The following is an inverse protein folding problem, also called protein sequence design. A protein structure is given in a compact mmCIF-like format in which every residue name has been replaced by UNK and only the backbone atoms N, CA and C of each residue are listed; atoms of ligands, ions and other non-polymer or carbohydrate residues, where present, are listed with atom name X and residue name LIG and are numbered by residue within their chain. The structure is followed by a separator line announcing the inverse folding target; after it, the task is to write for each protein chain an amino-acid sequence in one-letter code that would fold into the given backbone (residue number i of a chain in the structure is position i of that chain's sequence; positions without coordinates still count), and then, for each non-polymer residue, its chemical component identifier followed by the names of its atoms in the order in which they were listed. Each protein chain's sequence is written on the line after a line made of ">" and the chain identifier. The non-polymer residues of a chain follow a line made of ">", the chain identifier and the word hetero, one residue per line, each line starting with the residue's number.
data_IF_002518303204
#
_entry.id   IF_002518303204
#
_cell.length_a   1.000
_cell.length_b   1.000
_cell.length_c   1.000
_cell.angle_alpha   90.00
_cell.angle_beta   90.00
_cell.angle_gamma   90.00
#
_symmetry.space_group_name_H-M   'P 1'
#
loop_
_entity.id
_entity.type
_entity.pdbx_description
1 polymer ?
#
# COMPACT_ATOMS: atom_id res chain seq x y z
N UNK A 1 54.84 -3.44 61.80
CA UNK A 1 54.78 -4.41 60.90
C UNK A 1 53.88 -4.27 59.90
N UNK A 2 54.28 -4.61 58.48
CA UNK A 2 54.15 -3.94 57.54
C UNK A 2 54.24 -3.98 56.68
N UNK A 3 53.85 -3.14 55.55
CA UNK A 3 53.71 -3.66 54.04
C UNK A 3 52.52 -3.70 52.97
N UNK A 4 52.23 -3.38 52.16
CA UNK A 4 52.52 -2.88 50.74
C UNK A 4 52.43 -1.71 50.10
N UNK A 5 52.44 -0.97 49.63
CA UNK A 5 52.50 0.37 49.01
C UNK A 5 52.70 -0.34 47.44
N UNK A 6 52.23 -0.14 46.42
CA UNK A 6 52.80 0.51 45.20
C UNK A 6 51.98 1.20 44.23
N UNK A 7 52.56 2.40 44.01
CA UNK A 7 52.13 3.70 43.11
C UNK A 7 52.97 3.26 41.61
N UNK A 8 52.65 3.62 40.83
CA UNK A 8 53.19 4.06 39.54
C UNK A 8 52.41 5.18 38.46
N UNK A 9 53.16 6.54 38.69
CA UNK A 9 53.29 7.65 38.11
C UNK A 9 53.61 7.85 36.70
N UNK A 10 53.11 8.63 36.16
CA UNK A 10 53.51 9.75 34.89
C UNK A 10 54.15 9.25 33.45
N UNK A 11 53.72 9.84 32.40
CA UNK A 11 54.53 9.81 31.55
C UNK A 11 54.27 10.58 30.26
N UNK A 12 54.69 11.83 29.77
CA UNK A 12 54.10 12.82 28.81
C UNK A 12 54.87 12.42 27.51
N UNK A 13 54.80 12.96 26.97
CA UNK A 13 55.29 13.29 25.35
C UNK A 13 54.63 13.72 23.81
N UNK A 14 54.77 14.75 23.51
CA UNK A 14 54.18 15.51 22.75
C UNK A 14 55.21 15.64 21.34
N UNK A 15 54.45 15.91 19.97
CA UNK A 15 54.90 16.37 19.42
C UNK A 15 55.41 15.89 17.19
N UNK A 16 54.60 16.47 16.60
CA UNK A 16 55.03 16.68 15.46
C UNK A 16 54.86 15.43 14.37
N UNK A 17 53.97 15.48 13.14
CA UNK A 17 53.60 16.42 12.15
C UNK A 17 54.74 15.16 11.02
N UNK A 18 53.84 15.63 9.75
CA UNK A 18 54.39 14.93 8.53
C UNK A 18 54.68 14.02 7.90
N UNK A 19 54.28 13.05 6.95
CA UNK A 19 53.76 13.08 5.78
C UNK A 19 54.10 11.66 4.97
N UNK A 20 53.13 11.29 3.98
CA UNK A 20 53.44 10.57 2.41
C UNK A 20 54.33 9.45 2.47
N UNK A 21 53.51 8.52 2.05
CA UNK A 21 53.62 7.72 0.74
C UNK A 21 52.87 6.55 1.15
N UNK A 22 52.59 6.15 -0.53
CA UNK A 22 51.82 4.70 -0.77
C UNK A 22 52.51 3.65 -0.11
N UNK A 23 51.40 2.17 -0.15
CA UNK A 23 51.64 0.83 -0.90
C UNK A 23 50.37 0.36 -0.22
N UNK A 24 49.44 0.16 -1.68
CA UNK A 24 48.67 -0.89 -2.14
C UNK A 24 48.61 -1.94 -1.28
N UNK A 25 46.84 -2.29 -0.75
CA UNK A 25 46.48 -2.61 -0.73
C UNK A 25 44.81 -3.55 -1.42
N UNK A 26 45.32 -4.20 -2.35
CA UNK A 26 43.81 -4.74 -3.03
C UNK A 26 42.80 -5.41 -2.73
N UNK A 27 41.73 -4.60 -2.69
CA UNK A 27 40.46 -5.32 -2.53
C UNK A 27 39.75 -5.30 -4.15
N UNK A 28 39.74 -5.84 -4.84
CA UNK A 28 38.31 -5.92 -6.05
C UNK A 28 37.33 -5.69 -5.80
N UNK A 29 36.35 -4.30 -5.69
CA UNK A 29 34.86 -4.73 -5.92
C UNK A 29 34.45 -4.92 -7.31
N UNK A 30 33.76 -6.26 -7.05
CA UNK A 30 33.08 -6.73 -8.42
C UNK A 30 32.08 -6.16 -8.13
N UNK A 31 31.49 -6.37 -10.00
CA UNK A 31 30.35 -5.25 -9.98
C UNK A 31 29.07 -5.97 -9.52
N UNK A 32 28.42 -4.68 -8.54
CA UNK A 32 27.07 -4.69 -7.55
C UNK A 32 26.28 -5.53 -8.92
N UNK A 33 25.63 -6.71 -8.64
CA UNK A 33 24.34 -7.16 -9.44
C UNK A 33 23.22 -6.84 -8.22
N UNK A 34 22.95 -5.82 -8.68
CA UNK A 34 21.50 -5.01 -8.32
C UNK A 34 20.30 -5.87 -8.86
N UNK A 35 19.75 -6.75 -8.57
CA UNK A 35 18.21 -7.16 -8.33
C UNK A 35 17.28 -6.49 -9.08
N UNK A 36 17.09 -7.67 -10.05
CA UNK A 36 15.76 -7.04 -10.84
C UNK A 36 14.66 -7.52 -10.02
N UNK A 37 13.65 -6.82 -9.83
CA UNK A 37 12.22 -7.08 -8.91
C UNK A 37 11.58 -7.76 -9.85
N UNK A 38 11.44 -8.88 -9.86
CA UNK A 38 10.26 -10.10 -10.60
C UNK A 38 9.15 -9.46 -10.47
N UNK A 39 8.43 -9.24 -11.48
CA UNK A 39 7.07 -9.01 -11.53
C UNK A 39 6.57 -10.18 -11.11
N UNK A 40 5.64 -10.58 -9.88
CA UNK A 40 4.75 -11.59 -9.71
C UNK A 40 3.24 -11.34 -10.33
N UNK A 41 3.37 -11.97 -11.60
CA UNK A 41 2.42 -12.61 -12.52
C UNK A 41 1.34 -13.44 -11.31
N UNK A 42 0.43 -13.44 -11.40
CA UNK A 42 -0.94 -14.77 -10.60
C UNK A 42 -0.90 -14.14 -9.59
N UNK A 43 -2.39 -13.62 -9.13
CA UNK A 43 -3.10 -13.70 -8.59
C UNK A 43 -4.97 -13.83 -8.84
N UNK A 44 -5.56 -15.04 -9.87
CA UNK A 44 -6.21 -14.85 -10.30
C UNK A 44 -7.62 -14.49 -9.46
N UNK A 45 -8.15 -13.76 -9.52
CA UNK A 45 -9.95 -13.74 -8.57
C UNK A 45 -10.81 -13.95 -9.60
N UNK A 46 -11.39 -14.91 -10.47
CA UNK A 46 -12.52 -15.01 -10.91
C UNK A 46 -13.41 -14.68 -9.86
N UNK A 47 -14.27 -13.63 -9.91
CA UNK A 47 -15.67 -13.11 -8.90
C UNK A 47 -17.55 -13.07 -9.80
N UNK A 48 -17.12 -13.97 -9.97
CA UNK A 48 -19.05 -14.00 -10.96
C UNK A 48 -20.17 -13.04 -10.84
N UNK A 49 -20.76 -13.04 -11.90
CA UNK A 49 -21.70 -12.41 -11.47
C UNK A 49 -22.77 -11.54 -13.01
N UNK A 50 -22.90 -12.17 -13.78
CA UNK A 50 -24.10 -12.56 -14.81
C UNK A 50 -24.55 -13.47 -14.36
N UNK A 51 -26.24 -12.13 -14.31
CA UNK A 51 -27.66 -12.80 -14.02
C UNK A 51 -27.99 -13.31 -15.47
N UNK A 52 -28.37 -14.63 -14.89
CA UNK A 52 -28.65 -15.43 -16.20
C UNK A 52 -30.44 -15.05 -16.20
N UNK A 53 -30.47 -14.14 -16.79
CA UNK A 53 -32.46 -13.61 -17.35
C UNK A 53 -32.74 -14.20 -18.31
N UNK A 54 -33.77 -15.19 -18.85
CA UNK A 54 -34.61 -15.39 -19.44
C UNK A 54 -34.72 -15.55 -21.14
N UNK A 55 -34.48 -17.28 -21.36
CA UNK A 55 -35.53 -17.80 -22.49
C UNK A 55 -37.17 -16.96 -22.66
N UNK A 56 -36.51 -15.78 -23.62
CA UNK A 56 -37.83 -15.79 -24.88
C UNK A 56 -37.85 -16.26 -25.49
N UNK A 57 -37.58 -17.47 -26.43
CA UNK A 57 -38.86 -17.87 -27.55
C UNK A 57 -39.41 -17.07 -27.53
N UNK A 58 -39.67 -16.07 -28.27
CA UNK A 58 -40.78 -15.73 -29.40
C UNK A 58 -41.22 -16.85 -30.14
N UNK A 59 -42.70 -17.31 -29.85
CA UNK A 59 -43.11 -18.42 -31.07
C UNK A 59 -43.26 -18.01 -32.42
N UNK A 60 -42.02 -18.75 -33.41
CA UNK A 60 -42.20 -18.37 -34.58
C UNK A 60 -43.27 -18.06 -35.21
N UNK A 61 -44.42 -17.43 -35.59
CA UNK A 61 -45.42 -17.53 -36.12
C UNK A 61 -44.89 -18.07 -38.08
N UNK A 62 -45.52 -19.64 -37.55
CA UNK A 62 -45.61 -19.93 -38.80
C UNK A 62 -47.27 -19.49 -39.66
N UNK A 63 -46.58 -18.80 -40.82
CA UNK A 63 -47.76 -18.62 -42.32
C UNK A 63 -47.93 -20.08 -42.78
N UNK A 64 -49.13 -21.03 -41.87
CA UNK A 64 -49.04 -21.89 -43.04
C UNK A 64 -49.92 -21.28 -44.32
N UNK A 65 -49.04 -21.84 -45.36
CA UNK A 65 -49.63 -21.71 -47.03
C UNK A 65 -49.37 -23.30 -47.14
N UNK A 66 -50.01 -24.12 -46.76
CA UNK A 66 -50.38 -25.09 -47.31
C UNK A 66 -50.83 -24.70 -48.68
N UNK A 67 -49.85 -25.58 -49.72
CA UNK A 67 -50.83 -25.55 -50.83
C UNK A 67 -51.61 -26.28 -51.04
N UNK A 68 -53.10 -26.02 -51.96
CA UNK A 68 -54.08 -26.93 -52.37
C UNK A 68 -53.73 -27.88 -52.97
N UNK A 69 -53.54 -29.33 -52.91
CA UNK A 69 -53.03 -30.00 -53.74
C UNK A 69 -53.76 -31.82 -53.50
N UNK A 70 -55.18 -31.99 -54.03
CA UNK A 70 -55.41 -33.50 -53.97
C UNK A 70 -57.00 -33.31 -54.87
N UNK A 71 -57.46 -32.36 -54.85
CA UNK A 71 -58.88 -32.20 -55.37
C UNK A 71 -59.05 -32.20 -56.57
N UNK A 72 -58.57 -30.94 -57.29
CA UNK A 72 -58.71 -30.27 -58.38
C UNK A 72 -58.58 -31.13 -60.22
N UNK A 73 -57.48 -32.52 -59.95
CA UNK A 73 -57.67 -32.79 -60.90
C UNK A 73 -58.95 -33.87 -61.41
N UNK A 74 -59.54 -34.71 -60.89
CA UNK A 74 -60.43 -35.22 -61.37
C UNK A 74 -61.81 -33.96 -62.03
N UNK A 75 -62.17 -33.06 -61.40
CA UNK A 75 -62.97 -31.84 -62.02
C UNK A 75 -62.27 -31.60 -63.17
N UNK A 76 -60.88 -31.16 -63.25
CA UNK A 76 -60.07 -30.84 -64.76
C UNK A 76 -60.48 -31.82 -65.97
N UNK A 77 -60.60 -33.37 -65.64
CA UNK A 77 -60.09 -33.78 -66.90
C UNK A 77 -61.87 -34.34 -66.95
N UNK A 78 -63.06 -34.09 -66.18
CA UNK A 78 -64.14 -33.74 -66.95
C UNK A 78 -64.32 -32.91 -67.82
N UNK A 79 -64.17 -31.45 -67.96
CA UNK A 79 -64.24 -30.76 -68.23
C UNK A 79 -63.19 -30.62 -69.43
N UNK A 80 -62.58 -31.25 -69.51
CA UNK A 80 -61.48 -30.99 -70.58
C UNK A 80 -62.24 -32.13 -72.11
N UNK A 81 -62.47 -33.49 -71.35
CA UNK A 81 -63.75 -34.03 -72.33
C UNK A 81 -64.86 -32.99 -73.37
N UNK A 82 -65.62 -32.60 -72.40
CA UNK A 82 -66.76 -31.67 -72.79
C UNK A 82 -66.22 -30.42 -74.12
N UNK A 83 -65.00 -29.94 -73.37
CA UNK A 83 -64.43 -29.13 -74.28
C UNK A 83 -63.71 -29.31 -75.67
N UNK A 84 -63.12 -30.96 -75.36
CA UNK A 84 -62.34 -31.18 -76.68
C UNK A 84 -63.86 -32.01 -77.52
N UNK A 85 -64.75 -32.23 -77.08
CA UNK A 85 -66.26 -32.40 -78.02
C UNK A 85 -66.62 -31.45 -78.42
N UNK A 86 -66.11 -30.40 -77.73
CA UNK A 86 -67.11 -28.47 -78.79
C UNK A 86 -65.70 -28.12 -79.65
N UNK A 87 -64.55 -28.60 -79.53
CA UNK A 87 -63.19 -28.18 -80.28
C UNK A 87 -63.66 -29.16 -81.32
N UNK A 88 -63.72 -30.40 -81.56
CA UNK A 88 -63.96 -31.41 -82.83
C UNK A 88 -65.08 -31.06 -83.69
N UNK A 89 -66.46 -30.57 -82.78
CA UNK A 89 -67.56 -30.38 -83.85
C UNK A 89 -67.19 -28.63 -84.54
N UNK A 90 -66.64 -27.64 -84.01
CA UNK A 90 -66.34 -26.58 -84.48
C UNK A 90 -65.22 -26.38 -85.33
N UNK A 91 -64.21 -27.47 -85.47
CA UNK A 91 -63.49 -28.21 -86.66
C UNK A 91 -64.03 -28.74 -87.24
N UNK A 92 -65.01 -29.89 -87.31
CA UNK A 92 -65.86 -30.14 -88.98
C UNK A 92 -66.71 -29.36 -89.21
N UNK A 93 -67.26 -28.65 -88.75
CA UNK A 93 -67.86 -27.41 -89.04
C UNK A 93 -67.03 -26.46 -89.73
N UNK A 94 -65.86 -26.00 -90.13
CA UNK A 94 -64.83 -25.12 -90.75
C UNK A 94 -64.24 -26.04 -91.62
N UNK A 95 -64.09 -27.29 -91.26
CA UNK A 95 -63.83 -28.12 -92.33
C UNK A 95 -64.90 -28.49 -93.93
N UNK A 96 -66.26 -28.17 -93.32
CA UNK A 96 -67.46 -28.83 -94.39
C UNK A 96 -67.40 -27.69 -94.96
N UNK A 97 -66.69 -25.90 -94.60
CA UNK A 97 -66.75 -25.10 -95.45
C UNK A 97 -65.85 -24.54 -96.24
N UNK A 98 -64.72 -25.63 -96.70
CA UNK A 98 -64.24 -25.70 -97.68
C UNK A 98 -64.22 -26.66 -98.51
N UNK A 99 -63.92 -26.12 -100.22
CA UNK A 99 -64.51 -27.12 -100.74
C UNK A 99 -63.35 -27.45 -101.61
N UNK A 100 -62.31 -27.66 -101.98
CA UNK A 100 -60.93 -28.10 -102.13
C UNK A 100 -60.77 -29.22 -101.54
N UNK A 101 -60.52 -30.55 -101.54
CA UNK A 101 -59.21 -30.94 -100.73
C UNK A 101 -58.23 -31.16 -99.97
N UNK A 102 -57.45 -30.04 -100.87
CA UNK A 102 -56.22 -29.40 -100.32
C UNK A 102 -56.17 -28.29 -99.10
N UNK A 103 -57.31 -27.62 -99.35
CA UNK A 103 -57.22 -26.28 -98.26
C UNK A 103 -58.18 -27.06 -97.21
N UNK A 104 -58.41 -28.39 -97.24
CA UNK A 104 -58.85 -28.98 -95.91
C UNK A 104 -57.86 -29.67 -95.31
N UNK A 105 -56.58 -30.52 -96.09
CA UNK A 105 -55.38 -30.75 -95.79
C UNK A 105 -54.87 -29.70 -95.30
N UNK A 106 -54.40 -28.59 -95.76
CA UNK A 106 -54.11 -27.20 -95.50
C UNK A 106 -54.39 -26.66 -93.97
N UNK A 107 -55.42 -26.61 -93.72
CA UNK A 107 -56.50 -26.57 -92.09
C UNK A 107 -56.46 -27.60 -91.33
N UNK A 108 -56.12 -28.68 -91.51
CA UNK A 108 -55.59 -30.03 -90.56
C UNK A 108 -53.87 -30.04 -90.10
N UNK A 109 -53.62 -29.63 -90.95
CA UNK A 109 -51.82 -29.69 -91.08
C UNK A 109 -51.84 -28.32 -89.99
N UNK A 110 -52.93 -27.61 -90.08
CA UNK A 110 -52.34 -25.83 -89.32
C UNK A 110 -52.77 -26.33 -87.97
N UNK A 111 -53.85 -26.76 -87.78
CA UNK A 111 -54.40 -27.28 -86.40
C UNK A 111 -53.92 -28.05 -85.93
N UNK A 112 -53.22 -29.28 -86.19
CA UNK A 112 -52.03 -30.22 -85.61
C UNK A 112 -50.44 -29.71 -85.19
N UNK A 113 -49.89 -28.52 -85.87
CA UNK A 113 -49.33 -28.06 -85.30
C UNK A 113 -49.49 -26.86 -84.10
N UNK A 114 -50.24 -26.46 -84.23
CA UNK A 114 -51.12 -25.65 -83.15
C UNK A 114 -51.23 -26.10 -82.56
N UNK A 115 -51.83 -27.50 -82.25
CA UNK A 115 -52.27 -28.81 -80.91
C UNK A 115 -50.85 -28.89 -80.47
N UNK A 116 -49.59 -29.11 -80.80
CA UNK A 116 -48.13 -29.60 -80.68
C UNK A 116 -47.48 -28.18 -80.15
N UNK A 117 -47.88 -27.28 -80.77
CA UNK A 117 -47.14 -26.14 -80.36
C UNK A 117 -47.66 -25.92 -78.37
N UNK A 118 -49.11 -26.04 -78.61
CA UNK A 118 -50.15 -25.73 -77.19
C UNK A 118 -49.67 -26.48 -76.09
N UNK A 119 -49.26 -28.12 -76.64
CA UNK A 119 -48.89 -29.11 -75.66
C UNK A 119 -47.30 -28.57 -75.26
N UNK A 120 -46.40 -27.96 -75.90
CA UNK A 120 -44.83 -27.45 -75.83
C UNK A 120 -45.12 -26.32 -74.57
N UNK A 121 -46.16 -25.30 -75.21
CA UNK A 121 -45.96 -24.36 -74.16
C UNK A 121 -46.77 -25.04 -73.00
N UNK A 122 -47.77 -25.80 -72.77
CA UNK A 122 -48.30 -26.24 -71.68
C UNK A 122 -47.19 -26.71 -70.94
N UNK A 123 -45.74 -27.83 -71.61
CA UNK A 123 -44.97 -28.78 -70.47
C UNK A 123 -43.86 -27.43 -70.04
N UNK A 124 -43.72 -26.12 -70.65
CA UNK A 124 -42.73 -25.24 -70.72
C UNK A 124 -43.63 -24.23 -69.16
N UNK A 125 -44.70 -24.24 -69.40
CA UNK A 125 -45.63 -23.47 -68.41
C UNK A 125 -45.15 -24.57 -67.12
N UNK A 126 -45.59 -25.84 -66.78
CA UNK A 126 -45.26 -26.48 -65.67
C UNK A 126 -43.82 -26.45 -65.48
N UNK A 127 -42.56 -26.61 -66.33
CA UNK A 127 -41.71 -26.82 -65.76
C UNK A 127 -41.25 -25.33 -64.93
N UNK A 128 -41.70 -23.70 -65.43
CA UNK A 128 -41.66 -22.73 -64.89
C UNK A 128 -42.73 -22.30 -63.53
N UNK A 129 -43.06 -23.18 -63.55
CA UNK A 129 -44.13 -23.14 -62.34
C UNK A 129 -43.47 -23.94 -61.13
N UNK A 130 -43.05 -24.94 -61.42
CA UNK A 130 -42.05 -25.65 -60.48
C UNK A 130 -40.91 -24.89 -60.36
N UNK A 131 -40.23 -24.27 -61.35
CA UNK A 131 -38.91 -23.32 -61.07
C UNK A 131 -39.67 -22.05 -59.96
N UNK A 132 -40.75 -21.44 -60.39
CA UNK A 132 -41.13 -19.86 -59.68
C UNK A 132 -41.50 -20.71 -58.22
N UNK A 133 -42.20 -22.29 -57.96
CA UNK A 133 -42.07 -22.86 -56.41
C UNK A 133 -41.45 -23.35 -55.61
N UNK A 134 -39.95 -23.56 -56.52
CA UNK A 134 -39.22 -23.53 -55.52
C UNK A 134 -37.69 -22.05 -55.43
N UNK A 135 -37.95 -20.91 -56.24
CA UNK A 135 -37.54 -20.16 -56.07
C UNK A 135 -38.18 -19.71 -54.68
N UNK A 136 -39.61 -19.29 -54.88
CA UNK A 136 -40.20 -18.79 -53.67
C UNK A 136 -39.63 -19.50 -52.03
N UNK A 137 -39.86 -20.71 -52.43
CA UNK A 137 -39.07 -21.72 -50.90
C UNK A 137 -38.07 -21.17 -50.82
N UNK A 138 -37.34 -21.20 -51.81
CA UNK A 138 -35.24 -20.66 -50.98
C UNK A 138 -35.41 -19.19 -51.30
N UNK A 139 -36.31 -18.30 -51.27
CA UNK A 139 -36.30 -16.75 -50.59
C UNK A 139 -36.94 -16.74 -49.36
N UNK A 140 -38.02 -18.01 -49.24
CA UNK A 140 -38.23 -17.76 -47.94
C UNK A 140 -37.38 -18.32 -46.77
N UNK A 141 -36.59 -19.32 -47.34
CA UNK A 141 -35.27 -19.89 -46.54
C UNK A 141 -34.04 -19.02 -46.29
N UNK A 142 -33.92 -18.20 -47.14
CA UNK A 142 -32.76 -17.29 -47.41
C UNK A 142 -33.19 -15.97 -46.21
N UNK A 143 -34.63 -15.62 -46.50
CA UNK A 143 -35.04 -14.20 -45.60
C UNK A 143 -35.06 -15.06 -44.33
N UNK A 144 -35.25 -16.50 -43.82
CA UNK A 144 -35.24 -16.89 -42.07
C UNK A 144 -33.78 -16.94 -42.10
N UNK A 145 -32.68 -17.26 -42.79
CA UNK A 145 -31.38 -17.39 -42.25
C UNK A 145 -30.96 -15.68 -42.17
N UNK A 146 -30.91 -14.62 -43.27
CA UNK A 146 -31.22 -13.42 -42.92
C UNK A 146 -31.61 -12.62 -41.45
N UNK A 147 -32.67 -13.00 -41.28
CA UNK A 147 -33.12 -12.73 -39.51
C UNK A 147 -32.32 -12.99 -38.71
N UNK A 148 -31.90 -14.40 -38.69
CA UNK A 148 -30.88 -15.11 -37.66
C UNK A 148 -30.19 -14.70 -38.21
N UNK A 149 -29.16 -13.84 -38.79
CA UNK A 149 -27.64 -13.76 -38.59
C UNK A 149 -27.96 -12.26 -38.76
N UNK A 150 -28.93 -11.38 -38.55
CA UNK A 150 -28.91 -10.01 -37.53
C UNK A 150 -29.36 -10.29 -36.50
N UNK A 151 -30.15 -10.74 -35.64
CA UNK A 151 -29.91 -11.26 -34.60
C UNK A 151 -28.69 -11.74 -33.73
N UNK A 152 -27.99 -12.23 -34.34
CA UNK A 152 -26.22 -13.18 -34.09
C UNK A 152 -25.56 -11.89 -34.04
N UNK A 153 -25.95 -10.67 -35.25
CA UNK A 153 -24.91 -9.60 -35.30
C UNK A 153 -25.68 -8.98 -33.61
N UNK A 154 -26.22 -8.53 -33.97
CA UNK A 154 -26.64 -7.56 -32.98
C UNK A 154 -26.32 -8.08 -31.47
N UNK A 155 -26.14 -9.40 -30.95
CA UNK A 155 -26.10 -9.87 -30.27
C UNK A 155 -24.66 -10.20 -30.21
N UNK A 156 -23.72 -10.34 -30.56
CA UNK A 156 -22.39 -9.93 -30.83
C UNK A 156 -21.70 -8.69 -30.91
N UNK A 157 -22.60 -7.67 -31.44
CA UNK A 157 -22.01 -6.16 -31.23
C UNK A 157 -22.40 -5.66 -29.45
N UNK A 158 -23.41 -5.67 -28.96
CA UNK A 158 -23.88 -5.74 -27.68
C UNK A 158 -22.40 -6.15 -26.54
N UNK A 159 -22.38 -8.08 -26.90
CA UNK A 159 -21.13 -8.07 -26.53
C UNK A 159 -20.16 -7.49 -26.26
N UNK A 160 -19.65 -6.84 -27.81
CA UNK A 160 -18.17 -6.50 -27.89
C UNK A 160 -18.15 -4.96 -27.13
N UNK A 161 -19.11 -4.21 -27.17
CA UNK A 161 -19.45 -3.21 -26.63
C UNK A 161 -19.41 -2.77 -24.64
N UNK A 162 -20.08 -4.02 -24.33
CA UNK A 162 -19.75 -4.20 -22.86
C UNK A 162 -18.54 -4.93 -22.41
N UNK A 163 -17.53 -5.43 -23.39
CA UNK A 163 -16.33 -5.77 -23.25
C UNK A 163 -15.43 -4.84 -23.40
N UNK A 164 -15.50 -3.97 -24.32
CA UNK A 164 -15.15 -3.03 -24.44
C UNK A 164 -14.95 -1.72 -22.85
N UNK A 165 -16.71 -1.76 -22.76
CA UNK A 165 -16.56 -0.86 -21.38
C UNK A 165 -15.49 -1.67 -20.51
N UNK A 166 -16.06 -2.48 -19.89
CA UNK A 166 -15.43 -3.28 -18.95
C UNK A 166 -13.95 -3.28 -18.81
N UNK A 167 -13.26 -3.45 -20.40
CA UNK A 167 -11.67 -3.37 -20.57
C UNK A 167 -10.86 -1.73 -20.49
N UNK A 168 -12.29 -0.91 -20.82
CA UNK A 168 -12.08 0.56 -20.48
C UNK A 168 -11.91 0.66 -19.17
N UNK A 169 -13.32 0.22 -17.84
CA UNK A 169 -12.86 0.61 -16.77
C UNK A 169 -12.32 -0.49 -15.73
N UNK A 170 -11.77 -1.90 -16.08
CA UNK A 170 -10.55 -2.26 -15.95
C UNK A 170 -8.93 -1.49 -16.35
N UNK A 171 -9.14 -1.10 -16.94
CA UNK A 171 -7.48 -0.13 -17.26
C UNK A 171 -7.81 1.64 -16.15
N UNK A 172 -8.56 1.94 -15.97
CA UNK A 172 -9.24 3.03 -15.18
C UNK A 172 -9.01 2.53 -13.80
N UNK A 173 -8.65 1.40 -13.19
CA UNK A 173 -9.18 0.77 -11.78
C UNK A 173 -7.65 0.42 -11.67
N UNK A 174 -7.02 -0.28 -12.67
CA UNK A 174 -5.53 -0.50 -12.72
C UNK A 174 -4.94 0.57 -11.87
N UNK A 175 -4.65 1.76 -12.80
CA UNK A 175 -4.28 3.15 -12.88
C UNK A 175 -4.74 3.79 -11.94
N UNK A 176 -5.71 3.52 -11.01
CA UNK A 176 -6.08 4.48 -10.03
C UNK A 176 -5.26 3.45 -8.98
N UNK A 177 -5.57 2.30 -8.79
CA UNK A 177 -5.44 1.49 -8.13
C UNK A 177 -3.78 1.25 -7.74
N UNK A 178 -2.73 1.35 -8.74
CA UNK A 178 -1.36 1.89 -9.02
C UNK A 178 -0.79 3.24 -8.23
N UNK A 179 -1.56 4.27 -8.64
CA UNK A 179 -1.64 5.37 -7.58
C UNK A 179 -2.00 5.59 -6.30
N UNK A 180 -2.68 4.60 -6.11
CA UNK A 180 -3.40 4.63 -4.48
C UNK A 180 -2.63 4.00 -3.52
N UNK A 181 -1.69 3.04 -4.56
CA UNK A 181 -0.62 2.21 -3.75
C UNK A 181 0.43 3.00 -3.62
N UNK A 182 0.85 3.85 -4.89
CA UNK A 182 1.75 4.89 -4.61
C UNK A 182 1.96 5.83 -3.53
N UNK A 183 0.82 6.28 -3.49
CA UNK A 183 0.45 7.31 -2.20
C UNK A 183 0.73 6.99 -0.83
N UNK A 184 0.40 5.41 -0.75
CA UNK A 184 -0.05 4.94 0.21
C UNK A 184 1.55 4.52 0.99
N UNK A 185 2.53 4.14 -0.16
CA UNK A 185 4.19 3.82 0.36
C UNK A 185 4.80 4.99 0.58
N UNK A 186 4.31 6.27 -0.37
CA UNK A 186 4.94 7.52 0.53
C UNK A 186 4.15 8.10 1.65
N UNK A 187 2.66 7.89 2.12
CA UNK A 187 2.43 8.21 3.58
C UNK A 187 3.33 7.05 4.35
N UNK A 188 3.37 6.03 4.14
CA UNK A 188 3.97 5.22 5.30
C UNK A 188 5.69 5.70 5.46
N UNK A 189 6.50 5.69 3.98
CA UNK A 189 7.85 6.37 4.13
C UNK A 189 7.67 7.74 5.41
N UNK A 190 6.62 8.66 4.74
CA UNK A 190 7.09 9.60 5.35
C UNK A 190 6.74 9.49 7.10
N UNK A 191 6.01 8.50 7.56
CA UNK A 191 5.51 8.65 9.00
C UNK A 191 6.73 7.94 9.09
N UNK A 192 7.46 6.85 8.77
CA UNK A 192 8.69 6.20 9.23
C UNK A 192 9.74 7.24 9.00
N UNK A 193 9.79 8.13 8.43
CA UNK A 193 11.16 9.30 8.24
C UNK A 193 11.02 10.53 9.88
N UNK A 194 9.23 10.39 10.05
CA UNK A 194 8.85 11.66 11.21
C UNK A 194 9.08 10.53 12.60
N UNK A 195 8.73 9.41 12.31
CA UNK A 195 9.11 8.56 13.75
C UNK A 195 10.53 8.83 14.06
N UNK A 196 11.39 8.28 12.60
CA UNK A 196 12.88 8.67 13.05
C UNK A 196 13.63 9.71 13.42
N UNK A 197 12.55 11.19 12.77
CA UNK A 197 12.86 11.99 13.74
C UNK A 197 13.05 12.26 14.96
N UNK A 198 12.00 11.80 15.11
CA UNK A 198 11.54 12.44 16.72
C UNK A 198 12.09 11.39 17.45
N UNK A 199 12.29 10.46 17.24
CA UNK A 199 13.44 9.60 17.98
C UNK A 199 15.40 10.24 18.07
N UNK A 200 15.36 10.80 17.06
CA UNK A 200 16.04 11.46 17.17
C UNK A 200 16.48 13.01 18.18
N UNK A 201 15.21 13.45 17.75
CA UNK A 201 14.91 14.33 18.79
C UNK A 201 15.19 14.36 20.57
N UNK A 202 14.55 13.51 20.97
CA UNK A 202 14.38 12.91 21.89
C UNK A 202 15.42 12.20 22.48
N UNK A 203 16.80 11.38 21.27
CA UNK A 203 17.99 11.64 22.36
C UNK A 203 18.82 12.56 21.92
N UNK A 204 18.45 13.76 21.51
CA UNK A 204 19.47 14.63 21.89
C UNK A 204 18.75 15.79 22.76
N UNK A 205 17.62 15.48 23.23
CA UNK A 205 17.25 15.90 24.56
C UNK A 205 17.90 15.41 25.60
N UNK A 206 17.76 14.09 25.54
CA UNK A 206 18.67 13.45 26.52
C UNK A 206 19.90 13.90 26.78
N UNK A 207 20.58 13.79 25.75
CA UNK A 207 21.89 14.44 25.90
C UNK A 207 22.00 15.46 26.44
N UNK A 208 21.25 16.05 26.21
CA UNK A 208 21.18 18.24 26.50
C UNK A 208 20.82 17.75 28.14
N UNK A 209 19.88 17.12 28.67
CA UNK A 209 19.47 17.22 30.17
C UNK A 209 20.92 16.08 30.81
N UNK A 210 21.59 15.18 30.06
CA UNK A 210 22.16 14.55 30.81
C UNK A 210 23.88 15.44 30.97
N UNK A 211 24.02 16.36 30.08
CA UNK A 211 25.24 17.39 30.57
C UNK A 211 24.69 18.47 31.27
N UNK A 212 23.65 18.58 31.29
CA UNK A 212 23.25 19.62 32.45
C UNK A 212 22.88 19.46 33.76
N UNK A 213 23.01 17.75 33.84
CA UNK A 213 23.13 17.21 35.23
C UNK A 213 24.70 17.00 35.91
N UNK A 214 25.47 17.15 34.48
CA UNK A 214 26.76 16.48 34.72
C UNK A 214 27.22 17.79 35.49
N UNK A 215 27.04 19.19 34.48
CA UNK A 215 27.12 20.49 35.05
C UNK A 215 26.95 20.61 36.35
N UNK A 216 25.55 20.92 37.18
CA UNK A 216 24.71 20.61 38.23
C UNK A 216 26.07 19.86 39.33
N UNK A 217 26.31 19.01 39.02
CA UNK A 217 27.11 17.65 39.60
C UNK A 217 28.12 18.41 39.88
N UNK A 218 28.96 18.82 39.17
CA UNK A 218 30.17 19.81 39.45
C UNK A 218 30.13 20.91 39.85
N UNK A 219 29.30 21.46 39.81
CA UNK A 219 28.70 22.77 40.60
C UNK A 219 28.34 22.59 42.19
N UNK A 220 27.50 21.41 42.08
CA UNK A 220 27.33 20.85 43.70
C UNK A 220 28.98 20.76 44.46
N UNK A 221 29.22 19.99 43.60
CA UNK A 221 30.77 19.41 43.92
C UNK A 221 32.09 20.63 44.66
N UNK A 222 32.02 21.60 43.75
CA UNK A 222 32.51 22.94 43.93
C UNK A 222 32.32 23.80 45.11
N UNK A 223 30.75 23.66 45.23
CA UNK A 223 30.68 24.04 46.77
C UNK A 223 30.35 23.61 47.92
N UNK A 224 30.65 22.49 48.12
CA UNK A 224 30.63 20.68 48.80
C UNK A 224 32.30 21.32 49.48
N UNK A 225 33.52 21.42 48.04
CA UNK A 225 34.65 21.42 48.18
C UNK A 225 34.81 22.96 49.23
N UNK A 226 34.31 23.97 48.67
CA UNK A 226 34.45 25.80 49.38
C UNK A 226 34.38 25.49 50.43
N UNK A 227 32.71 25.16 50.74
CA UNK A 227 32.11 24.58 52.12
C UNK A 227 33.53 23.67 53.34
N UNK A 228 34.14 22.65 52.92
CA UNK A 228 35.03 21.70 53.57
C UNK A 228 36.35 22.97 53.95
N UNK A 229 36.21 23.54 52.90
CA UNK A 229 37.53 24.72 52.93
C UNK A 229 37.71 25.62 53.95
N UNK A 230 36.06 26.29 54.00
CA UNK A 230 35.39 27.21 54.89
C UNK A 230 35.62 26.76 56.50
N UNK A 231 35.35 25.23 56.55
CA UNK A 231 35.62 24.70 58.09
C UNK A 231 36.58 24.38 58.74
N UNK A 232 37.74 23.94 57.20
CA UNK A 232 39.05 23.93 57.76
C UNK A 232 40.14 25.05 58.25
N UNK A 233 39.67 26.09 57.70
CA UNK A 233 40.02 27.93 58.34
C UNK A 233 39.48 27.88 59.25
N UNK A 234 37.93 27.82 59.53
CA UNK A 234 37.48 28.31 60.89
C UNK A 234 38.20 27.29 62.05
N UNK A 235 38.22 26.17 61.86
CA UNK A 235 38.92 25.34 62.74
C UNK A 235 40.12 25.83 63.22
N UNK A 236 41.27 25.87 62.15
CA UNK A 236 42.42 26.80 62.68
C UNK A 236 42.46 27.81 63.36
N UNK A 237 41.50 28.58 63.19
CA UNK A 237 40.86 29.54 63.71
C UNK A 237 40.63 29.59 65.07
N UNK A 238 39.93 28.93 65.55
CA UNK A 238 39.00 27.90 66.79
C UNK A 238 40.41 27.49 67.57
N UNK A 239 41.32 26.61 67.23
CA UNK A 239 42.62 26.70 67.72
C UNK A 239 43.58 27.28 68.12
N UNK A 240 43.91 28.57 67.31
CA UNK A 240 44.39 29.73 67.67
C UNK A 240 44.28 30.22 69.01
N UNK A 241 42.56 31.11 68.72
CA UNK A 241 42.15 31.29 69.85
C UNK A 241 41.78 30.37 71.49
N UNK A 242 41.97 29.55 70.74
CA UNK A 242 41.96 28.07 72.46
C UNK A 242 43.52 28.21 72.74
N UNK A 243 44.51 28.57 71.92
CA UNK A 243 46.00 28.14 72.46
C UNK A 243 45.68 29.69 73.01
N UNK A 244 45.53 31.01 72.84
CA UNK A 244 45.87 31.79 73.27
C UNK A 244 45.20 31.78 74.58
N UNK A 245 44.29 31.58 74.89
CA UNK A 245 42.86 31.60 76.15
C UNK A 245 43.89 30.60 77.14
N UNK A 246 44.59 29.42 76.28
CA UNK A 246 44.95 28.16 77.35
C UNK A 246 46.58 29.12 78.06
N UNK A 247 47.23 29.93 77.06
CA UNK A 247 48.27 30.71 77.57
C UNK A 247 48.03 31.84 78.68
N UNK A 248 46.68 32.72 78.34
CA UNK A 248 46.04 33.70 79.49
C UNK A 248 45.72 32.69 80.24
N UNK A 249 45.38 31.65 80.75
CA UNK A 249 45.07 31.20 81.93
C UNK A 249 46.07 30.49 82.48
N UNK A 250 47.25 29.86 81.66
CA UNK A 250 48.62 29.85 82.44
C UNK A 250 48.83 30.71 83.06
N UNK A 251 49.31 31.92 82.41
CA UNK A 251 49.86 33.60 82.76
C UNK A 251 48.96 33.48 84.11
N UNK A 252 47.83 33.60 84.11
CA UNK A 252 46.88 33.81 85.27
C UNK A 252 47.03 33.12 86.33
N UNK A 253 47.06 32.03 86.28
CA UNK A 253 47.82 31.07 86.84
C UNK A 253 48.65 31.32 88.05
N UNK A 254 50.11 31.45 86.80
CA UNK A 254 51.17 31.64 87.50
C UNK A 254 51.30 33.01 88.40
N UNK A 255 50.95 34.24 88.03
CA UNK A 255 50.41 35.22 88.79
C UNK A 255 50.00 34.92 90.65
N UNK A 256 48.62 34.32 90.30
CA UNK A 256 48.11 33.65 91.27
C UNK A 256 49.07 33.08 92.11
N UNK A 257 49.83 32.50 91.74
CA UNK A 257 51.15 31.31 92.92
C UNK A 257 51.95 32.42 93.85
N UNK A 258 52.45 33.16 92.21
CA UNK A 258 53.18 34.12 92.67
C UNK A 258 52.80 35.08 94.04
N UNK A 259 51.60 35.48 93.71
CA UNK A 259 50.95 36.52 95.12
C UNK A 259 50.70 35.76 96.12
N UNK A 260 50.01 34.26 95.60
CA UNK A 260 50.27 33.33 97.20
C UNK A 260 51.28 32.75 97.54
N UNK A 261 52.45 32.90 97.01
CA UNK A 261 53.84 32.45 97.62
C UNK A 261 54.10 34.18 98.56
N UNK A 262 54.10 35.25 98.08
CA UNK A 262 54.33 36.63 98.52
C UNK A 262 53.66 36.65 100.24
N UNK A 263 52.52 36.44 100.11
CA UNK A 263 51.44 36.36 101.25
C UNK A 263 51.97 35.30 102.04
N UNK A 264 52.31 34.13 101.79
CA UNK A 264 53.26 32.99 102.65
C UNK A 264 54.32 33.11 102.85
N UNK A 265 55.34 34.17 102.38
CA UNK A 265 56.29 35.08 102.95
C UNK A 265 56.20 35.63 103.80
N UNK A 266 55.42 36.95 103.64
CA UNK A 266 54.71 37.72 104.53
C UNK A 266 54.44 37.37 105.55
N UNK A 267 53.02 36.19 105.69
CA UNK A 267 52.79 35.43 106.89
C UNK A 267 54.29 34.84 108.15
N UNK A 268 54.95 34.43 107.17
CA UNK A 268 55.78 33.89 107.53
C UNK A 268 56.62 34.68 108.89
N UNK A 269 57.10 36.01 107.56
CA UNK A 269 57.84 36.52 108.50
C UNK A 269 57.25 37.40 109.31
N UNK A 270 56.11 37.77 109.62
CA UNK A 270 54.52 38.13 110.56
C UNK A 270 54.96 37.33 111.50
N UNK A 271 54.90 35.85 111.44
CA UNK A 271 54.84 34.83 112.37
C UNK A 271 56.24 34.91 113.22
N UNK A 272 57.55 34.70 112.36
CA UNK A 272 58.99 34.93 113.14
C UNK A 272 59.16 35.98 113.94
N UNK A 273 58.52 37.22 113.63
CA UNK A 273 58.38 38.78 114.16
C UNK A 273 57.23 38.54 115.22
N UNK A 274 56.55 37.97 115.51
CA UNK A 274 55.40 37.99 116.48
C UNK A 274 56.56 36.48 117.53
N UNK A 275 56.79 35.75 117.12
CA UNK A 275 57.45 34.78 118.22
C UNK A 275 58.68 35.35 118.77
N UNK A 276 59.41 36.32 117.62
CA UNK A 276 60.31 37.35 118.43
C UNK A 276 60.19 38.08 119.77
N UNK A 277 59.04 38.94 119.26
CA UNK A 277 58.64 39.63 120.39
C UNK A 277 58.01 39.40 121.72
N UNK A 278 57.21 37.67 121.54
CA UNK A 278 57.42 36.97 122.74
C UNK A 278 57.97 36.70 123.36
N UNK A 279 59.18 36.65 122.63
CA UNK A 279 60.66 36.07 123.46
C UNK A 279 61.13 36.97 123.93
N UNK A 280 61.61 38.40 123.50
CA UNK A 280 61.71 39.70 123.90
C UNK A 280 61.12 40.17 125.18
N UNK A 281 59.78 40.09 125.06
CA UNK A 281 58.97 40.19 126.35
C UNK A 281 59.20 39.35 127.58
N UNK A 282 59.34 38.02 127.18
CA UNK A 282 59.28 37.11 128.47
C UNK A 282 60.96 37.08 128.71
N UNK A 283 61.67 37.41 128.22
CA UNK A 283 63.05 38.08 128.73
C UNK A 283 63.30 39.11 129.31
N UNK A 284 62.25 40.25 128.73
CA UNK A 284 62.09 41.69 129.90
C UNK A 284 61.45 41.30 130.87
N UNK A 285 60.63 40.21 131.14
CA UNK A 285 59.96 39.74 132.25
C UNK A 285 60.59 39.02 133.37
N UNK A 286 61.77 38.94 133.21
CA UNK A 286 62.54 38.08 133.87
C UNK A 286 64.21 38.69 134.44
N UNK A 287 64.02 39.94 134.21
CA UNK A 287 64.62 41.03 134.68
C UNK A 287 64.40 41.90 135.51
#
# INVERSE_FOLDING_TARGET
>A
MPTRVEEAARGRGSGAEEAIEASRGGRQRGPRQKFEIGTMEEAGICGLGVKADMLEEIPGREARTDPPDGQQDSECNRNKEKTLGKEVLLLMQALNTLSAPEEKLAALCKKYADLEESRNVQKQMKILQKKQAQIVKEKVRLQSEHSKAILARSKLESLCRELQCHNKTLKEENVQQAREEEERCKEAAAHFQMTLNEIQAQLEQHDIHNVKLRQENIELGEKLKKLIEWYALREEHIDKVFKHKELQQQLAGARLQQTTQLIKEADEKHQRERVFIKRSNRVKAQI
#
